data_IF_037663784749
#
_entry.id   IF_037663784749
#
_cell.length_a   1.000
_cell.length_b   1.000
_cell.length_c   1.000
_cell.angle_alpha   90.00
_cell.angle_beta   90.00
_cell.angle_gamma   90.00
#
_symmetry.space_group_name_H-M   'P 1'
#
loop_
_entity.id
_entity.type
_entity.pdbx_description
1 polymer ?
#
# COMPACT_ATOMS: atom_id res chain seq x y z
N UNK A 1 -48.67 39.42 -26.67
CA UNK A 1 -47.42 39.82 -26.73
C UNK A 1 -46.48 38.96 -25.77
N UNK A 2 -46.06 37.88 -26.88
CA UNK A 2 -44.35 37.98 -27.35
C UNK A 2 -43.65 38.41 -25.83
N UNK A 3 -42.93 37.27 -25.47
CA UNK A 3 -41.46 37.22 -24.58
C UNK A 3 -41.58 36.94 -23.65
N UNK A 4 -40.61 36.16 -23.23
CA UNK A 4 -39.49 35.27 -23.43
C UNK A 4 -38.82 34.31 -22.84
N UNK A 5 -38.31 33.09 -23.15
CA UNK A 5 -37.83 31.85 -22.82
C UNK A 5 -36.64 32.24 -22.25
N UNK A 6 -36.09 31.81 -21.10
CA UNK A 6 -34.72 31.13 -20.99
C UNK A 6 -34.64 30.42 -19.77
N UNK A 7 -34.87 29.03 -19.93
CA UNK A 7 -33.79 28.10 -19.03
C UNK A 7 -32.60 28.36 -19.04
N UNK A 8 -31.79 28.53 -17.32
CA UNK A 8 -30.32 28.41 -17.58
C UNK A 8 -29.98 27.53 -15.85
N UNK A 9 -30.39 26.19 -15.98
CA UNK A 9 -30.13 25.29 -15.25
C UNK A 9 -29.02 25.31 -15.14
N UNK A 10 -28.25 25.97 -14.32
CA UNK A 10 -26.49 25.83 -14.10
C UNK A 10 -26.10 24.96 -13.00
N UNK A 11 -25.58 23.79 -13.12
CA UNK A 11 -25.02 22.21 -12.98
C UNK A 11 -24.23 23.23 -12.22
N UNK A 12 -24.25 23.14 -11.01
CA UNK A 12 -23.21 23.60 -10.03
C UNK A 12 -22.08 22.28 -10.23
N UNK A 13 -21.59 21.73 -10.67
CA UNK A 13 -20.34 20.93 -11.08
C UNK A 13 -19.31 21.20 -10.19
N UNK A 14 -19.61 20.88 -8.94
CA UNK A 14 -18.50 20.93 -7.39
C UNK A 14 -17.56 19.90 -8.17
N UNK A 15 -16.54 20.75 -8.65
CA UNK A 15 -15.18 20.26 -8.93
C UNK A 15 -14.61 19.78 -7.46
N UNK A 16 -15.09 18.07 -7.48
CA UNK A 16 -14.57 17.10 -6.57
C UNK A 16 -12.85 17.46 -7.20
N UNK A 17 -12.01 18.07 -6.78
CA UNK A 17 -10.47 17.69 -6.69
C UNK A 17 -10.37 16.62 -5.85
N UNK A 18 -10.32 15.57 -6.01
CA UNK A 18 -9.63 14.49 -5.93
C UNK A 18 -8.26 14.50 -5.70
N UNK A 19 -7.91 14.85 -4.20
CA UNK A 19 -6.72 14.77 -4.00
C UNK A 19 -6.06 13.90 -4.00
N UNK A 20 -5.61 13.31 -5.02
CA UNK A 20 -5.21 12.35 -5.45
C UNK A 20 -3.48 12.29 -4.19
N UNK A 21 -3.86 11.70 -3.28
CA UNK A 21 -2.61 11.72 -2.03
C UNK A 21 -1.62 10.90 -3.05
N UNK A 22 -0.95 11.74 -3.39
CA UNK A 22 0.26 10.91 -4.09
C UNK A 22 1.44 10.75 -3.25
N UNK A 23 0.96 9.30 -3.48
CA UNK A 23 2.05 8.14 -2.98
C UNK A 23 3.54 8.73 -3.56
N UNK A 24 4.57 9.39 -3.03
CA UNK A 24 5.69 9.31 -3.23
C UNK A 24 6.36 8.56 -4.77
N UNK A 25 5.62 7.47 -4.65
CA UNK A 25 6.30 6.28 -5.61
C UNK A 25 5.99 6.57 -7.26
N UNK A 26 6.85 6.41 -7.89
CA UNK A 26 6.24 6.35 -9.18
C UNK A 26 5.03 5.52 -10.07
N UNK A 27 4.40 5.86 -11.26
CA UNK A 27 3.07 5.29 -11.38
C UNK A 27 3.24 3.88 -11.59
N UNK A 28 3.86 3.60 -12.00
CA UNK A 28 4.39 1.94 -12.02
C UNK A 28 4.11 1.30 -10.75
N UNK A 29 4.54 1.69 -9.70
CA UNK A 29 4.43 0.98 -8.11
C UNK A 29 3.64 1.06 -7.79
N UNK A 30 2.44 1.99 -8.35
CA UNK A 30 1.47 2.03 -7.91
C UNK A 30 0.45 1.14 -8.27
N UNK A 31 0.70 0.92 -10.12
CA UNK A 31 -0.14 -0.42 -10.82
C UNK A 31 0.49 -1.21 -10.03
N UNK A 32 1.18 -1.36 -9.72
CA UNK A 32 1.98 -3.19 -9.27
C UNK A 32 1.16 -3.33 -8.19
N UNK A 33 1.37 -2.43 -7.26
CA UNK A 33 0.35 -2.39 -5.92
C UNK A 33 -1.57 -2.82 -6.19
N UNK A 34 -1.68 -2.61 -7.37
CA UNK A 34 -2.88 -2.27 -7.57
C UNK A 34 -3.40 -3.98 -8.53
N UNK A 35 -2.56 -4.28 -9.54
CA UNK A 35 -2.08 -5.37 -9.81
C UNK A 35 -1.90 -6.52 -8.50
N UNK A 36 -1.21 -6.63 -7.84
CA UNK A 36 -1.17 -7.39 -6.56
C UNK A 36 -2.33 -7.89 -5.78
N UNK A 37 -3.07 -6.45 -4.98
CA UNK A 37 -4.61 -6.48 -4.45
C UNK A 37 -5.65 -7.11 -5.35
N UNK A 38 -5.47 -7.53 -6.88
CA UNK A 38 -6.60 -7.82 -7.63
C UNK A 38 -6.55 -9.30 -7.58
N UNK A 39 -5.13 -9.12 -8.30
CA UNK A 39 -4.94 -11.27 -8.94
C UNK A 39 -4.01 -11.67 -8.01
N UNK A 40 -4.15 -11.81 -6.92
CA UNK A 40 -3.33 -13.06 -5.74
C UNK A 40 -4.42 -14.03 -5.56
N UNK A 41 -3.47 -15.06 -6.05
CA UNK A 41 -4.01 -16.42 -4.84
C UNK A 41 -3.88 -16.96 -3.93
N UNK A 42 -3.25 -16.16 -3.03
CA UNK A 42 -3.26 -16.33 -1.56
C UNK A 42 -2.68 -14.63 -0.91
N UNK A 43 -2.90 -14.57 0.06
CA UNK A 43 -3.07 -12.94 1.42
C UNK A 43 -2.74 -13.86 2.09
N UNK A 44 -1.45 -13.24 2.66
CA UNK A 44 -1.70 -13.35 4.39
C UNK A 44 -0.64 -11.80 4.69
N UNK A 45 -1.40 -11.35 6.24
CA UNK A 45 -1.44 -10.24 6.49
C UNK A 45 -1.69 -10.24 8.51
N UNK A 46 -0.29 -10.35 8.91
CA UNK A 46 -0.06 -10.50 9.86
C UNK A 46 -0.92 -8.88 10.90
N UNK A 47 -1.07 -9.41 12.27
CA UNK A 47 -1.38 -7.98 12.77
C UNK A 47 0.21 -7.39 13.35
N UNK A 48 0.59 -6.72 12.89
CA UNK A 48 1.49 -5.87 13.24
C UNK A 48 1.32 -5.02 14.41
N UNK A 49 1.61 -5.64 16.08
CA UNK A 49 0.96 -5.26 17.11
C UNK A 49 2.28 -3.98 17.63
N UNK A 50 1.87 -2.92 17.99
CA UNK A 50 3.12 -2.10 18.60
C UNK A 50 3.80 -1.39 17.68
N UNK A 51 3.89 -1.80 16.95
CA UNK A 51 5.15 -1.49 15.64
C UNK A 51 5.07 0.19 15.61
N UNK A 52 6.26 1.02 15.67
CA UNK A 52 6.82 2.47 15.31
C UNK A 52 7.03 2.75 14.73
N UNK A 53 7.55 1.71 13.03
CA UNK A 53 7.71 1.91 11.90
C UNK A 53 6.23 1.47 10.67
N UNK A 54 5.94 0.25 10.73
CA UNK A 54 5.04 -0.28 10.49
C UNK A 54 3.67 -0.12 10.58
N UNK A 55 2.30 0.41 9.81
CA UNK A 55 1.04 0.29 10.06
C UNK A 55 0.89 -1.01 9.82
N UNK A 56 1.15 -1.63 8.42
CA UNK A 56 0.49 -2.51 8.19
C UNK A 56 1.47 -3.36 7.27
N UNK A 57 1.27 -4.78 7.04
CA UNK A 57 2.30 -5.67 5.80
C UNK A 57 1.46 -6.87 5.43
N UNK A 58 1.40 -6.42 4.44
CA UNK A 58 0.40 -7.95 3.86
C UNK A 58 1.13 -8.03 2.83
N UNK A 59 1.51 -9.70 2.50
CA UNK A 59 2.07 -10.17 1.23
C UNK A 59 0.92 -10.87 0.40
N UNK A 60 1.43 -10.85 -0.92
CA UNK A 60 0.42 -11.54 -1.78
C UNK A 60 1.54 -12.39 -2.34
N UNK A 61 0.90 -13.76 -2.60
CA UNK A 61 1.00 -14.75 -3.96
C UNK A 61 0.54 -14.50 -5.52
N UNK A 62 1.39 -14.68 -6.14
CA UNK A 62 0.44 -14.32 -7.48
C UNK A 62 2.02 -15.08 -8.59
N UNK A 63 1.04 -16.48 -9.28
CA UNK A 63 1.97 -17.24 -10.07
C UNK A 63 3.13 -17.86 -10.12
N UNK A 64 2.83 -17.65 -8.61
CA UNK A 64 4.15 -18.62 -7.72
C UNK A 64 5.23 -17.26 -6.96
N UNK A 65 5.14 -16.30 -7.44
CA UNK A 65 6.07 -15.13 -6.99
C UNK A 65 5.22 -14.40 -5.85
N UNK A 66 6.18 -13.91 -4.90
CA UNK A 66 5.30 -12.91 -3.53
C UNK A 66 6.32 -12.28 -3.53
N UNK A 67 5.10 -11.07 -3.61
CA UNK A 67 5.22 -9.22 -2.90
C UNK A 67 4.97 -9.16 -1.92
N UNK A 68 5.18 -8.04 -1.09
CA UNK A 68 4.86 -7.54 0.02
C UNK A 68 4.83 -6.03 0.18
N UNK A 69 3.69 -5.93 0.35
CA UNK A 69 3.21 -4.46 0.62
C UNK A 69 3.25 -4.14 1.98
N UNK A 70 4.02 -3.11 2.35
CA UNK A 70 4.57 -2.64 3.69
C UNK A 70 3.66 -1.23 3.86
N UNK A 71 2.91 -0.68 5.02
CA UNK A 71 2.62 0.43 5.24
C UNK A 71 3.71 1.06 6.09
N UNK A 72 4.73 1.82 5.59
CA UNK A 72 5.41 2.34 6.68
C UNK A 72 4.88 3.90 7.13
N UNK A 73 4.72 4.24 8.57
CA UNK A 73 4.43 5.34 9.28
C UNK A 73 5.36 6.42 8.76
N UNK A 74 5.10 7.52 9.21
CA UNK A 74 5.81 8.82 8.71
C UNK A 74 6.55 9.22 10.34
N UNK A 75 5.45 8.90 11.52
CA UNK A 75 5.39 9.20 12.69
C UNK A 75 4.46 8.60 13.19
N UNK A 76 4.43 8.54 14.72
CA UNK A 76 3.72 7.53 15.89
C UNK A 76 2.39 7.78 16.00
N UNK A 77 1.54 8.82 15.12
CA UNK A 77 0.38 8.98 14.67
C UNK A 77 -0.15 8.60 13.68
N UNK A 78 0.72 8.02 12.74
CA UNK A 78 0.48 7.98 11.13
C UNK A 78 -0.37 6.59 11.22
N UNK A 79 -1.45 6.05 11.75
CA UNK A 79 -2.05 4.92 11.87
C UNK A 79 -2.07 4.53 10.11
N UNK A 80 -2.13 4.94 9.34
CA UNK A 80 -2.49 4.28 8.02
C UNK A 80 -1.07 3.74 7.10
N UNK A 81 -0.44 4.61 7.24
CA UNK A 81 1.30 4.88 6.61
C UNK A 81 0.92 4.89 4.91
N UNK A 82 2.36 4.81 4.61
CA UNK A 82 2.78 5.29 3.06
C UNK A 82 3.15 3.68 2.54
N UNK A 83 2.02 3.09 1.81
CA UNK A 83 2.85 2.16 1.06
C UNK A 83 3.75 2.07 0.27
N UNK A 84 4.24 0.79 0.88
CA UNK A 84 5.39 0.42 -0.27
C UNK A 84 5.70 -1.01 -0.89
N UNK A 85 6.26 -1.30 -1.96
CA UNK A 85 6.46 -2.65 -2.44
C UNK A 85 7.39 -3.62 -2.24
N UNK A 86 7.54 -4.01 -2.70
CA UNK A 86 8.82 -5.51 -2.52
C UNK A 86 8.61 -6.83 -2.45
N UNK A 87 9.29 -6.89 -3.47
CA UNK A 87 9.50 -8.13 -4.81
C UNK A 87 10.47 -9.40 -3.94
N UNK A 88 10.08 -10.01 -4.90
CA UNK A 88 11.33 -11.57 -4.91
C UNK A 88 10.83 -12.22 -3.28
N UNK A 89 10.12 -12.17 -2.77
CA UNK A 89 10.49 -12.18 -1.12
C UNK A 89 9.56 -13.78 -0.98
N UNK A 90 10.98 -14.62 -0.40
CA UNK A 90 10.42 -15.87 -0.56
C UNK A 90 9.65 -16.40 0.54
N UNK A 91 8.92 -17.45 0.59
CA UNK A 91 8.66 -18.14 1.87
C UNK A 91 9.37 -18.38 3.02
N UNK A 92 10.39 -18.06 2.99
CA UNK A 92 11.53 -18.75 3.86
C UNK A 92 11.46 -17.34 4.93
N UNK A 93 11.74 -15.95 3.83
CA UNK A 93 11.91 -14.84 4.29
C UNK A 93 10.62 -14.65 5.34
N UNK A 94 9.68 -14.63 4.63
CA UNK A 94 8.17 -14.14 4.89
C UNK A 94 7.92 -15.16 6.29
N UNK A 95 8.12 -16.12 6.31
CA UNK A 95 8.20 -16.89 7.82
C UNK A 95 9.21 -16.01 8.81
N UNK A 96 10.28 -16.28 8.33
CA UNK A 96 11.44 -15.78 9.34
C UNK A 96 10.89 -14.31 10.23
N UNK A 97 10.49 -13.38 9.03
CA UNK A 97 9.98 -12.04 9.00
C UNK A 97 8.85 -11.84 10.02
N UNK A 98 7.77 -13.05 10.07
CA UNK A 98 6.99 -13.17 10.86
C UNK A 98 7.77 -13.87 12.36
N UNK A 99 8.19 -14.83 12.20
CA UNK A 99 8.33 -15.70 13.49
C UNK A 99 9.30 -14.51 14.39
N UNK A 100 10.23 -14.04 14.13
CA UNK A 100 11.27 -13.15 14.32
C UNK A 100 10.26 -11.49 15.00
N UNK A 101 9.19 -11.03 14.39
CA UNK A 101 8.65 -9.81 14.95
C UNK A 101 8.01 -10.52 15.74
N UNK A 102 7.30 -11.80 16.36
CA UNK A 102 6.45 -12.04 17.33
C UNK A 102 7.29 -12.32 18.51
N UNK A 103 8.47 -11.98 18.67
CA UNK A 103 9.53 -12.18 19.92
C UNK A 103 10.32 -10.94 19.85
N UNK A 104 10.32 -9.82 19.08
CA UNK A 104 10.91 -9.38 18.88
C UNK A 104 9.98 -7.59 18.01
N UNK A 105 10.90 -6.89 17.53
CA UNK A 105 10.57 -5.84 16.70
C UNK A 105 9.80 -6.16 15.53
N UNK A 106 8.54 -5.55 15.14
CA UNK A 106 8.65 -5.75 13.49
C UNK A 106 9.02 -4.84 12.74
N UNK A 107 9.42 -3.48 13.28
CA UNK A 107 10.62 -2.91 12.74
C UNK A 107 12.03 -3.29 12.19
N UNK A 108 12.61 -4.18 13.03
CA UNK A 108 13.61 -4.53 13.19
C UNK A 108 14.11 -6.02 12.17
N UNK A 109 13.05 -6.54 12.09
CA UNK A 109 12.50 -8.02 11.41
C UNK A 109 12.22 -7.67 10.43
N UNK A 110 11.28 -6.14 9.84
CA UNK A 110 11.13 -6.08 8.58
C UNK A 110 12.51 -5.58 7.49
N UNK A 111 13.08 -5.02 8.93
CA UNK A 111 14.50 -4.31 7.98
C UNK A 111 15.76 -5.93 7.80
N UNK A 112 15.65 -6.55 8.55
CA UNK A 112 16.37 -8.06 7.93
C UNK A 112 16.31 -9.14 7.10
N UNK A 113 14.52 -9.02 6.89
CA UNK A 113 14.00 -9.96 5.76
C UNK A 113 13.75 -9.37 4.72
N UNK A 114 13.13 -7.93 4.97
CA UNK A 114 11.98 -7.49 3.57
C UNK A 114 12.30 -6.51 2.92
N UNK A 115 13.43 -5.43 4.25
CA UNK A 115 13.89 -3.96 3.33
C UNK A 115 14.52 -4.15 1.95
N UNK A 116 15.39 -5.03 1.61
CA UNK A 116 16.49 -4.75 1.04
C UNK A 116 16.46 -5.04 -0.59
N UNK A 117 14.31 -5.51 -0.76
CA UNK A 117 13.85 -6.13 -1.61
C UNK A 117 12.62 -5.07 -2.24
N UNK A 118 13.39 -3.65 -1.97
CA UNK A 118 12.67 -2.73 -2.23
C UNK A 118 12.22 -3.14 -3.89
N UNK A 119 11.00 -2.92 -4.89
CA UNK A 119 10.81 -2.77 -5.80
C UNK A 119 11.17 -1.92 -6.61
N UNK A 120 12.53 -2.19 -7.76
CA UNK A 120 12.72 -1.20 -8.75
C UNK A 120 11.35 -0.88 -9.62
N UNK A 121 11.00 0.26 -9.00
CA UNK A 121 9.36 0.53 -9.87
C UNK A 121 10.42 2.15 -10.83
N UNK A 122 10.64 1.76 -11.96
CA UNK A 122 11.24 2.83 -12.84
C UNK A 122 10.20 3.68 -13.31
#
# INVERSE_FOLDING_TARGET
MKKIYLLLALLTISNVALAQYGSSQKPYCSELINYAKKNYDSRDSPTVLMSSMLAKVERYKIDGASVVIAYIKKNDFDFNGTPYIFCDISDERWRAFKNEAIYGSWGESFHKYIRDYLCDCQ
#
